data_IF_200481095197
#
_entry.id   IF_200481095197
#
_cell.length_a   1.000
_cell.length_b   1.000
_cell.length_c   1.000
_cell.angle_alpha   90.00
_cell.angle_beta   90.00
_cell.angle_gamma   90.00
#
_symmetry.space_group_name_H-M   'P 1'
#
loop_
_entity.id
_entity.type
_entity.pdbx_description
1 polymer ?
#
# COMPACT_ATOMS: atom_id res chain seq x y z
N UNK A 1 14.71 -10.14 35.38
CA UNK A 1 13.45 -9.33 35.37
C UNK A 1 12.05 -9.70 34.98
N UNK A 2 11.09 -10.29 35.43
CA UNK A 2 10.20 -11.19 35.29
C UNK A 2 9.38 -10.84 33.65
N UNK A 3 8.73 -11.64 33.30
CA UNK A 3 7.71 -11.74 31.69
C UNK A 3 6.93 -10.89 32.09
N UNK A 4 6.46 -10.55 31.23
CA UNK A 4 5.03 -9.73 31.07
C UNK A 4 4.28 -10.35 29.62
N UNK A 5 3.22 -11.88 30.20
CA UNK A 5 2.71 -12.33 28.90
C UNK A 5 1.99 -11.36 28.80
N UNK A 6 1.85 -10.88 27.39
CA UNK A 6 0.93 -10.18 26.46
C UNK A 6 -0.36 -10.93 26.37
N UNK A 7 -1.45 -10.78 26.81
CA UNK A 7 -3.14 -11.08 26.58
C UNK A 7 -2.93 -11.68 24.78
N UNK A 8 -3.43 -12.07 24.40
CA UNK A 8 -3.49 -12.25 22.79
C UNK A 8 -5.14 -11.77 22.75
N UNK A 9 -5.30 -10.59 22.13
CA UNK A 9 -6.89 -9.95 21.99
C UNK A 9 -7.31 -11.27 20.89
N UNK A 10 -8.63 -12.12 21.49
CA UNK A 10 -9.22 -12.21 20.22
C UNK A 10 -10.21 -11.51 19.67
N UNK A 11 -9.85 -11.27 18.47
CA UNK A 11 -10.94 -10.10 17.63
C UNK A 11 -11.79 -11.10 17.29
N UNK A 12 -13.51 -10.72 17.97
CA UNK A 12 -15.11 -11.70 17.38
C UNK A 12 -15.26 -10.86 16.45
N UNK A 13 -15.34 -11.56 15.35
CA UNK A 13 -15.74 -11.30 13.98
C UNK A 13 -16.97 -11.38 14.02
N UNK A 14 -18.15 -10.68 14.81
CA UNK A 14 -19.41 -10.71 14.96
C UNK A 14 -19.89 -9.78 14.06
N UNK A 15 -20.59 -10.51 13.12
CA UNK A 15 -21.70 -9.55 11.69
C UNK A 15 -21.50 -8.11 11.23
N UNK A 16 -20.78 -8.42 10.24
CA UNK A 16 -20.29 -6.97 9.59
C UNK A 16 -21.71 -6.23 8.97
N UNK A 17 -22.51 -5.92 9.47
CA UNK A 17 -23.86 -5.58 8.99
C UNK A 17 -23.70 -4.54 8.02
N UNK A 18 -23.90 -4.47 6.76
CA UNK A 18 -23.86 -2.93 5.68
C UNK A 18 -24.13 -1.69 6.47
N UNK A 19 -23.44 -1.05 6.91
CA UNK A 19 -23.17 0.21 7.96
C UNK A 19 -23.42 1.13 6.49
N UNK A 20 -24.17 1.70 5.65
CA UNK A 20 -24.43 3.04 4.90
C UNK A 20 -24.86 4.01 6.21
N UNK A 21 -24.07 4.25 6.70
CA UNK A 21 -23.71 4.96 7.78
C UNK A 21 -23.28 6.41 7.16
N UNK A 22 -23.60 7.15 6.59
CA UNK A 22 -22.99 8.73 6.06
C UNK A 22 -23.14 8.98 7.33
N UNK A 23 -20.97 9.56 7.70
CA UNK A 23 -20.97 10.06 8.53
C UNK A 23 -20.88 11.75 8.69
N UNK A 24 -21.63 12.08 9.79
CA UNK A 24 -22.25 13.37 9.54
C UNK A 24 -21.55 13.51 10.73
N UNK A 25 -20.11 14.35 10.35
CA UNK A 25 -19.11 14.61 11.61
C UNK A 25 -19.71 15.32 12.40
N UNK A 26 -20.23 16.56 12.30
CA UNK A 26 -21.22 17.52 13.41
C UNK A 26 -22.27 16.89 14.23
N UNK A 27 -23.04 15.97 13.42
CA UNK A 27 -24.25 15.36 14.67
C UNK A 27 -23.87 14.71 15.89
N UNK A 28 -22.17 14.07 15.50
CA UNK A 28 -21.64 12.96 16.68
C UNK A 28 -20.38 13.64 17.55
N UNK A 29 -20.04 14.89 17.01
CA UNK A 29 -19.22 16.00 18.08
C UNK A 29 -19.87 17.00 18.94
N UNK A 30 -21.36 17.34 18.69
CA UNK A 30 -22.17 18.58 18.75
C UNK A 30 -21.26 19.97 18.37
N UNK A 31 -20.71 19.71 17.55
CA UNK A 31 -19.40 20.89 17.18
C UNK A 31 -20.99 21.68 16.70
N UNK A 32 -20.58 23.36 17.20
CA UNK A 32 -21.51 24.67 16.24
C UNK A 32 -20.55 24.74 14.84
N UNK A 33 -20.51 24.23 14.29
CA UNK A 33 -20.32 24.49 12.80
C UNK A 33 -21.28 24.88 11.91
N UNK A 34 -21.64 26.02 11.20
CA UNK A 34 -22.51 26.01 10.40
C UNK A 34 -22.58 24.58 9.68
N UNK A 35 -24.26 24.05 9.39
CA UNK A 35 -24.32 22.88 8.64
C UNK A 35 -24.20 23.33 7.21
N UNK A 36 -22.71 23.66 6.68
CA UNK A 36 -22.81 23.12 5.42
C UNK A 36 -23.31 22.08 4.65
N UNK A 37 -23.74 22.42 3.87
CA UNK A 37 -24.44 20.80 2.80
C UNK A 37 -23.79 20.51 3.22
N UNK A 38 -23.56 18.64 2.68
CA UNK A 38 -22.35 18.03 3.22
C UNK A 38 -21.44 17.94 1.76
N UNK A 39 -20.90 19.29 1.84
CA UNK A 39 -19.89 19.49 1.04
C UNK A 39 -19.15 18.17 1.01
N UNK A 40 -19.07 17.27 0.17
CA UNK A 40 -17.73 15.92 0.04
C UNK A 40 -17.04 16.80 -0.80
N UNK A 41 -15.67 16.43 -0.54
CA UNK A 41 -14.08 17.28 -0.88
C UNK A 41 -14.36 18.22 -1.96
N UNK A 42 -14.95 19.47 -1.78
CA UNK A 42 -14.98 20.43 -2.87
C UNK A 42 -14.44 20.51 -3.85
N UNK A 43 -13.55 20.24 -4.16
CA UNK A 43 -12.76 19.88 -5.69
C UNK A 43 -13.01 18.30 -6.14
N UNK A 44 -13.64 17.68 -6.07
CA UNK A 44 -13.53 16.28 -6.13
C UNK A 44 -14.57 16.22 -7.10
N UNK A 45 -15.33 16.47 -6.52
CA UNK A 45 -16.87 16.40 -7.41
C UNK A 45 -17.31 14.83 -7.00
N UNK A 46 -17.15 13.93 -6.44
CA UNK A 46 -16.87 12.28 -6.27
C UNK A 46 -17.68 12.65 -4.95
N UNK A 47 -18.87 12.28 -4.84
CA UNK A 47 -20.00 11.61 -3.89
C UNK A 47 -19.96 10.40 -3.17
N UNK A 48 -19.27 9.34 -4.35
CA UNK A 48 -19.99 8.02 -4.36
C UNK A 48 -18.76 7.56 -3.10
N UNK A 49 -17.47 7.97 -2.90
CA UNK A 49 -16.52 7.42 -2.10
C UNK A 49 -16.90 7.16 -0.61
N UNK A 50 -17.67 7.71 0.28
CA UNK A 50 -18.24 7.15 1.66
C UNK A 50 -18.65 5.59 0.81
N UNK A 51 -19.55 5.39 -0.18
CA UNK A 51 -20.22 4.25 0.27
C UNK A 51 -19.25 2.99 -0.70
N UNK A 52 -18.32 3.25 -0.54
CA UNK A 52 -16.98 2.52 -1.16
C UNK A 52 -16.66 1.54 -0.14
N UNK A 53 -16.79 0.28 -0.65
CA UNK A 53 -16.64 -0.87 0.00
C UNK A 53 -15.46 -2.00 -0.44
N UNK A 54 -14.77 -1.70 -1.60
CA UNK A 54 -13.79 -2.70 -2.53
C UNK A 54 -13.18 -1.87 -2.84
N UNK A 55 -11.84 -2.27 -2.58
CA UNK A 55 -10.35 -1.65 -3.43
C UNK A 55 -9.77 -2.56 -4.37
N UNK A 56 -9.10 -2.18 -5.66
CA UNK A 56 -8.72 -3.14 -6.60
C UNK A 56 -7.37 -3.60 -6.36
N UNK A 57 -6.54 -2.92 -5.26
CA UNK A 57 -5.25 -3.19 -5.77
C UNK A 57 -4.90 -2.69 -3.57
N UNK A 58 -3.23 -3.50 -3.21
CA UNK A 58 -2.60 -2.56 -2.55
C UNK A 58 -1.50 -1.66 -3.00
N UNK A 59 -0.70 -0.73 -2.57
CA UNK A 59 0.06 -0.03 -3.07
C UNK A 59 1.23 0.01 -2.19
N UNK A 60 2.23 -0.52 -1.88
CA UNK A 60 3.39 -0.68 -1.40
C UNK A 60 4.31 0.19 -2.14
N UNK A 61 4.51 1.46 -0.96
CA UNK A 61 5.29 3.00 -0.98
C UNK A 61 6.73 3.09 -0.87
N UNK A 62 7.45 3.75 -0.94
CA UNK A 62 8.21 4.60 -0.40
C UNK A 62 7.69 5.44 0.21
N UNK A 63 8.32 5.95 2.18
CA UNK A 63 7.88 7.20 2.40
C UNK A 63 8.10 8.55 2.06
N UNK A 64 8.97 8.69 0.59
CA UNK A 64 9.64 9.98 0.20
C UNK A 64 8.70 10.91 -0.16
N UNK A 65 8.61 12.23 0.48
CA UNK A 65 7.35 13.15 0.14
C UNK A 65 7.70 14.12 -1.16
N UNK A 66 8.71 14.05 -1.69
CA UNK A 66 8.45 14.48 -3.19
C UNK A 66 7.78 13.78 -4.02
N UNK A 67 7.28 12.92 -4.02
CA UNK A 67 6.60 11.93 -4.99
C UNK A 67 5.19 11.65 -4.54
N UNK A 68 4.20 11.95 -3.53
CA UNK A 68 2.80 12.04 -3.08
C UNK A 68 2.01 12.10 -4.30
N UNK A 69 2.52 13.44 -4.64
CA UNK A 69 1.25 13.69 -5.93
C UNK A 69 1.22 13.42 -7.31
N UNK A 70 2.79 12.70 -7.16
CA UNK A 70 3.30 12.01 -8.71
C UNK A 70 3.06 10.29 -8.96
N UNK A 71 3.16 10.00 -7.59
CA UNK A 71 2.48 8.57 -7.57
C UNK A 71 1.38 8.41 -7.91
N UNK A 72 0.12 9.34 -7.19
CA UNK A 72 -1.28 9.46 -7.19
C UNK A 72 -1.55 9.45 -8.53
N UNK A 73 -0.93 10.77 -9.80
CA UNK A 73 -1.30 11.05 -10.36
C UNK A 73 -0.74 9.82 -11.76
N UNK A 74 0.20 9.05 -11.82
CA UNK A 74 0.62 8.24 -12.23
C UNK A 74 -0.55 6.71 -12.10
N UNK A 75 -0.63 6.93 -10.79
CA UNK A 75 -1.68 5.86 -10.47
C UNK A 75 -3.08 5.81 -11.02
N UNK A 76 -3.63 7.13 -11.25
CA UNK A 76 -5.01 7.69 -11.76
C UNK A 76 -4.88 7.74 -13.41
N UNK A 77 -3.78 7.58 -13.40
CA UNK A 77 -3.76 7.53 -15.37
C UNK A 77 -3.88 5.96 -15.45
N UNK A 78 -3.60 4.88 -14.51
CA UNK A 78 -3.72 3.63 -14.50
C UNK A 78 -4.78 3.17 -13.91
N UNK A 79 -5.75 3.94 -13.75
CA UNK A 79 -6.78 3.67 -13.45
C UNK A 79 -7.25 2.70 -12.23
N UNK A 80 -6.50 3.72 -11.15
CA UNK A 80 -6.51 3.21 -9.49
C UNK A 80 -6.97 5.01 -8.84
N UNK A 81 -7.55 5.35 -9.52
CA UNK A 81 -8.30 6.72 -9.09
C UNK A 81 -9.66 6.01 -7.72
N UNK A 82 -9.33 6.39 -6.34
CA UNK A 82 -10.11 5.79 -5.38
C UNK A 82 -10.34 4.29 -5.31
N UNK A 83 -9.06 3.65 -5.56
CA UNK A 83 -9.44 2.21 -6.27
C UNK A 83 -8.20 1.38 -5.18
N UNK A 84 -7.60 1.85 -4.56
CA UNK A 84 -5.97 1.16 -3.70
C UNK A 84 -6.30 1.32 -2.15
N UNK A 85 -5.99 0.82 -1.13
CA UNK A 85 -5.04 0.82 -0.29
C UNK A 85 -3.71 1.07 -0.15
N UNK A 86 -3.03 2.19 0.65
CA UNK A 86 -2.34 2.26 0.51
C UNK A 86 -1.31 1.82 2.20
N UNK A 87 0.02 1.23 1.69
CA UNK A 87 1.30 0.59 2.79
C UNK A 87 2.78 1.24 2.76
N UNK A 88 3.40 2.00 3.35
CA UNK A 88 4.52 3.13 3.34
C UNK A 88 5.73 2.48 3.99
N UNK A 89 6.59 1.94 3.49
CA UNK A 89 7.77 1.91 4.34
C UNK A 89 8.81 2.11 3.53
N UNK A 90 9.87 2.74 4.62
CA UNK A 90 11.21 3.23 4.03
C UNK A 90 11.97 2.22 2.50
N UNK A 91 11.97 3.12 1.16
CA UNK A 91 12.75 2.02 0.04
C UNK A 91 11.83 1.18 -0.20
N UNK A 92 10.44 1.01 0.27
CA UNK A 92 9.51 -0.15 -0.59
C UNK A 92 9.86 -1.30 -0.22
N UNK A 93 10.30 -1.48 -1.63
CA UNK A 93 10.80 -3.62 -1.57
C UNK A 93 12.03 -4.05 -0.69
N UNK A 94 13.13 -2.66 -0.78
CA UNK A 94 14.00 -2.98 -0.18
C UNK A 94 14.25 -2.55 1.54
N UNK A 95 12.95 -2.09 1.96
CA UNK A 95 12.36 -2.23 3.20
C UNK A 95 11.59 -3.72 3.53
N UNK A 96 11.07 -4.00 2.57
CA UNK A 96 10.36 -5.44 2.88
C UNK A 96 11.17 -6.46 3.26
N UNK A 97 12.37 -6.25 2.25
CA UNK A 97 13.37 -7.28 1.68
C UNK A 97 14.10 -7.18 3.41
N UNK A 98 14.33 -6.34 3.96
CA UNK A 98 15.14 -6.41 4.95
C UNK A 98 16.08 -5.12 5.00
N UNK A 99 16.06 -3.76 5.79
CA UNK A 99 16.71 -3.17 5.53
C UNK A 99 17.87 -3.86 6.68
N UNK A 100 19.32 -3.12 6.76
CA UNK A 100 19.98 -4.05 8.20
C UNK A 100 19.88 -3.65 8.62
N UNK A 101 19.43 -2.25 9.67
CA UNK A 101 18.56 -2.25 11.26
C UNK A 101 17.28 -2.39 11.49
N UNK A 102 16.44 -2.68 10.47
CA UNK A 102 15.16 -2.11 10.66
C UNK A 102 14.38 -3.54 10.45
N UNK A 103 14.01 -4.25 11.65
CA UNK A 103 13.41 -5.37 11.28
C UNK A 103 11.80 -5.35 11.22
N UNK A 104 11.65 -6.28 10.99
CA UNK A 104 9.41 -6.60 11.20
C UNK A 104 8.63 -5.96 10.22
N UNK A 105 9.15 -5.23 8.88
CA UNK A 105 8.42 -4.84 7.99
C UNK A 105 8.04 -5.64 7.21
N UNK A 106 8.29 -6.37 6.65
CA UNK A 106 7.49 -7.81 6.21
C UNK A 106 6.17 -8.52 6.95
N UNK A 107 6.74 -8.59 7.84
CA UNK A 107 5.22 -8.69 8.80
C UNK A 107 4.22 -7.98 8.82
N UNK A 108 4.62 -6.59 9.08
CA UNK A 108 4.11 -5.14 8.98
C UNK A 108 2.91 -5.15 7.58
N UNK A 109 3.82 -5.39 6.56
CA UNK A 109 3.67 -5.19 5.56
C UNK A 109 2.63 -6.98 4.90
N UNK A 110 3.00 -7.48 5.14
CA UNK A 110 1.89 -9.20 4.73
C UNK A 110 0.89 -8.87 5.65
N UNK A 111 0.62 -8.27 7.09
CA UNK A 111 -0.64 -7.77 7.96
C UNK A 111 -1.43 -6.98 7.07
N UNK A 112 -1.39 -5.56 6.52
CA UNK A 112 -1.39 -5.38 5.69
C UNK A 112 -1.88 -5.90 4.45
N UNK A 113 -1.49 -6.75 3.54
CA UNK A 113 -2.03 -7.24 2.50
C UNK A 113 -3.41 -8.24 2.79
N UNK A 114 -2.83 -9.02 3.69
CA UNK A 114 -4.09 -9.56 4.41
C UNK A 114 -5.55 -8.78 5.16
N UNK A 115 -4.99 -7.98 5.53
CA UNK A 115 -6.53 -7.08 5.85
C UNK A 115 -6.97 -6.39 4.70
N UNK A 116 -6.02 -6.11 3.79
CA UNK A 116 -6.92 -5.08 2.64
C UNK A 116 -7.69 -6.43 2.20
N UNK A 117 -7.15 -7.71 1.82
CA UNK A 117 -7.70 -8.78 0.69
C UNK A 117 -8.87 -9.01 2.00
N UNK A 118 -8.84 -8.87 3.40
CA UNK A 118 -10.35 -8.84 3.90
C UNK A 118 -11.05 -8.43 4.02
N UNK A 119 -11.12 -6.96 4.11
CA UNK A 119 -11.66 -5.49 3.93
C UNK A 119 -12.46 -5.48 2.87
N UNK A 120 -11.42 -5.19 1.69
CA UNK A 120 -11.85 -4.37 0.60
C UNK A 120 -11.63 -5.33 -0.66
N UNK A 121 -11.23 -6.80 -0.46
CA UNK A 121 -10.99 -7.62 -1.22
C UNK A 121 -10.16 -7.43 -2.56
N UNK A 122 -9.57 -7.13 -2.07
CA UNK A 122 -7.74 -6.26 -3.09
C UNK A 122 -7.74 -8.25 -4.14
N UNK A 123 -7.30 -7.89 -5.52
CA UNK A 123 -6.66 -8.47 -6.36
C UNK A 123 -5.61 -8.03 -6.94
N UNK A 124 -4.97 -7.42 -6.46
CA UNK A 124 -3.59 -6.79 -7.08
C UNK A 124 -2.57 -5.86 -5.77
N UNK A 125 -1.33 -6.06 -5.81
CA UNK A 125 -0.18 -5.76 -5.05
C UNK A 125 0.73 -4.87 -6.04
N UNK A 126 0.68 -3.22 -5.80
CA UNK A 126 1.44 -2.93 -6.71
C UNK A 126 2.65 -2.41 -5.81
N UNK A 127 3.97 -2.50 -5.93
CA UNK A 127 5.30 -2.14 -5.44
C UNK A 127 5.80 -1.03 -6.35
N UNK A 128 5.84 0.35 -5.55
CA UNK A 128 5.95 1.28 -5.99
C UNK A 128 7.84 1.99 -5.69
N UNK A 129 8.75 1.80 -6.42
CA UNK A 129 9.80 2.45 -6.12
C UNK A 129 10.20 3.63 -6.59
N UNK A 130 11.30 4.47 -6.44
CA UNK A 130 11.43 5.35 -7.15
C UNK A 130 13.14 5.50 -7.28
N UNK A 131 13.62 6.34 -8.11
CA UNK A 131 14.73 6.77 -8.33
C UNK A 131 15.52 7.85 -7.66
N UNK A 132 16.81 7.90 -6.84
CA UNK A 132 17.02 8.90 -6.11
C UNK A 132 16.43 8.82 -5.06
N UNK A 133 16.49 7.14 -4.57
CA UNK A 133 15.95 7.14 -2.91
C UNK A 133 17.24 7.05 -1.91
N UNK A 134 16.46 7.96 -1.14
CA UNK A 134 17.42 7.95 0.05
C UNK A 134 17.57 6.47 1.10
N UNK A 135 16.69 5.83 1.04
CA UNK A 135 17.21 4.65 1.45
C UNK A 135 17.88 3.62 0.86
N UNK A 136 18.02 3.60 -0.55
CA UNK A 136 19.25 2.92 -1.10
C UNK A 136 20.28 3.53 -1.25
N UNK A 137 20.34 4.74 -0.89
CA UNK A 137 22.07 5.57 -0.87
C UNK A 137 22.26 5.66 0.38
N UNK A 138 21.70 5.22 1.22
CA UNK A 138 21.99 4.80 2.87
C UNK A 138 22.07 3.45 3.12
N UNK A 139 21.43 2.39 2.29
CA UNK A 139 21.92 1.07 2.07
C UNK A 139 23.13 0.62 1.48
N UNK A 140 23.35 1.46 0.23
CA UNK A 140 24.41 1.72 -0.58
C UNK A 140 25.15 2.30 -0.99
N UNK A 141 25.83 2.79 -0.28
CA UNK A 141 26.76 4.08 -0.08
C UNK A 141 27.43 4.52 -1.66
N UNK A 142 27.83 5.46 -2.57
CA UNK A 142 27.75 5.90 -3.90
C UNK A 142 27.80 5.31 -4.83
N UNK A 143 26.19 4.38 -5.00
CA UNK A 143 25.93 4.09 -6.33
C UNK A 143 25.49 5.10 -7.61
N UNK A 144 25.96 4.99 -8.82
CA UNK A 144 25.64 5.77 -9.84
C UNK A 144 24.24 5.29 -9.69
N UNK A 145 23.68 5.93 -10.84
CA UNK A 145 21.73 6.01 -10.76
C UNK A 145 22.00 4.41 -11.75
N UNK A 146 22.96 3.65 -12.43
CA UNK A 146 22.44 2.53 -13.07
C UNK A 146 22.46 1.56 -12.10
N UNK A 147 23.06 1.33 -11.02
CA UNK A 147 23.51 0.59 -10.29
C UNK A 147 22.55 0.65 -9.27
N UNK A 148 21.82 1.81 -8.76
CA UNK A 148 20.85 1.98 -7.90
C UNK A 148 19.16 1.69 -9.01
N UNK A 149 19.49 1.53 -10.04
CA UNK A 149 18.12 0.89 -11.36
C UNK A 149 18.19 -0.67 -11.10
N UNK A 150 19.39 -0.89 -11.34
CA UNK A 150 19.45 -2.91 -11.01
C UNK A 150 19.39 -3.62 -9.58
N UNK A 151 19.23 -1.81 -8.39
CA UNK A 151 19.05 -2.51 -7.16
C UNK A 151 17.11 -2.40 -7.09
N UNK A 152 17.08 -1.88 -7.82
CA UNK A 152 15.49 -1.73 -7.89
C UNK A 152 14.82 -2.79 -8.26
N UNK A 153 15.29 -2.88 -9.38
CA UNK A 153 14.95 -4.67 -10.35
C UNK A 153 14.88 -5.48 -9.30
N UNK A 154 16.50 -5.63 -8.63
CA UNK A 154 16.41 -6.65 -7.94
C UNK A 154 15.62 -7.32 -6.54
N UNK A 155 15.23 -5.90 -5.86
CA UNK A 155 14.80 -5.88 -4.61
C UNK A 155 12.98 -5.82 -5.06
N UNK A 156 12.73 -5.55 -6.14
CA UNK A 156 11.12 -5.51 -6.76
C UNK A 156 10.81 -7.35 -6.76
N UNK A 157 11.65 -7.86 -7.74
CA UNK A 157 11.50 -9.10 -7.75
C UNK A 157 11.70 -9.69 -6.29
N UNK A 158 12.53 -9.92 -5.72
CA UNK A 158 12.66 -10.76 -4.52
C UNK A 158 11.59 -10.32 -3.65
N UNK A 159 11.13 -8.52 -2.96
CA UNK A 159 9.77 -9.10 -2.65
C UNK A 159 8.72 -9.21 -3.53
N UNK A 160 8.42 -9.09 -4.60
CA UNK A 160 7.16 -9.63 -5.52
C UNK A 160 7.04 -11.45 -5.04
N UNK A 161 8.18 -11.71 -5.50
CA UNK A 161 8.38 -13.29 -5.14
C UNK A 161 7.95 -13.88 -3.75
N UNK A 162 8.29 -13.24 -3.06
CA UNK A 162 7.89 -13.04 -1.39
C UNK A 162 6.90 -13.39 -1.00
N UNK A 163 6.12 -12.34 -1.79
CA UNK A 163 4.68 -11.53 -1.96
C UNK A 163 3.73 -12.06 -2.15
N UNK A 164 4.48 -13.26 -3.43
CA UNK A 164 3.74 -13.92 -4.31
C UNK A 164 3.61 -15.66 -3.61
N UNK A 165 4.74 -15.98 -2.96
CA UNK A 165 4.37 -16.97 -2.05
C UNK A 165 3.83 -17.41 -1.26
N UNK A 166 3.66 -16.06 -0.48
CA UNK A 166 2.66 -15.89 0.63
C UNK A 166 1.14 -15.89 0.15
N UNK A 167 0.71 -15.20 -1.02
CA UNK A 167 -0.40 -14.54 -0.96
C UNK A 167 -1.23 -15.28 -2.33
N UNK A 168 -0.43 -15.97 -3.45
CA UNK A 168 -0.63 -16.80 -4.10
C UNK A 168 -2.28 -17.64 -4.28
N UNK A 169 -3.10 -17.42 -5.49
CA UNK A 169 -4.15 -18.27 -5.37
C UNK A 169 -4.17 -20.08 -5.47
N UNK A 170 -3.23 -20.45 -5.21
CA UNK A 170 -2.65 -22.03 -5.22
C UNK A 170 -1.88 -22.25 -4.10
N UNK A 171 -1.59 -21.56 -3.68
CA UNK A 171 -0.43 -21.76 -2.77
C UNK A 171 0.36 -21.35 -1.46
N UNK A 172 -0.72 -19.79 -1.72
CA UNK A 172 -0.29 -18.78 -0.93
C UNK A 172 0.01 -19.20 0.68
N UNK A 173 1.16 -19.19 1.55
CA UNK A 173 1.69 -19.63 2.39
C UNK A 173 0.85 -18.76 4.29
N UNK A 174 0.27 -17.68 3.28
CA UNK A 174 -0.56 -16.58 4.57
C UNK A 174 -2.07 -16.54 3.93
N UNK A 175 -2.22 -16.42 3.20
CA UNK A 175 -3.97 -16.26 2.76
C UNK A 175 -3.84 -16.69 1.34
N UNK A 176 -4.38 -17.31 0.34
CA UNK A 176 -5.09 -16.87 -0.99
C UNK A 176 -5.63 -16.23 -1.43
N UNK A 177 -4.90 -15.30 -1.98
CA UNK A 177 -6.20 -14.30 -2.76
C UNK A 177 -6.27 -14.51 -4.60
N UNK A 178 -7.76 -14.71 -4.72
CA UNK A 178 -7.95 -15.29 -6.10
C UNK A 178 -7.45 -14.22 -7.00
N UNK A 179 -7.39 -14.58 -8.43
CA UNK A 179 -7.06 -13.56 -9.60
C UNK A 179 -5.34 -12.79 -9.22
N UNK A 180 -4.79 -12.94 -8.21
CA UNK A 180 -3.17 -12.56 -7.62
C UNK A 180 -2.65 -11.29 -8.97
N UNK A 181 -2.55 -10.84 -8.95
CA UNK A 181 -1.65 -9.85 -9.65
C UNK A 181 -0.73 -8.63 -9.15
N UNK A 182 0.72 -8.84 -9.30
CA UNK A 182 1.91 -8.31 -8.63
C UNK A 182 2.61 -7.51 -9.60
N UNK A 183 2.49 -6.49 -9.63
CA UNK A 183 3.16 -5.21 -10.39
C UNK A 183 4.56 -4.24 -9.72
N UNK A 184 5.85 -4.19 -10.10
CA UNK A 184 6.82 -3.57 -9.55
C UNK A 184 6.59 -2.24 -10.18
N UNK A 185 6.58 -0.86 -10.04
CA UNK A 185 6.78 0.01 -10.73
C UNK A 185 8.03 0.92 -10.48
N UNK A 186 8.69 1.84 -10.70
CA UNK A 186 9.97 2.60 -11.29
C UNK A 186 9.29 4.05 -11.28
N UNK A 187 8.69 5.42 -10.16
CA UNK A 187 9.05 6.32 -11.14
C UNK A 187 10.31 7.48 -11.27
N UNK A 188 10.71 8.07 -11.87
CA UNK A 188 11.74 9.01 -11.99
C UNK A 188 11.27 10.22 -10.71
N UNK A 189 12.61 10.82 -10.56
CA UNK A 189 12.51 11.52 -9.36
C UNK A 189 11.43 12.69 -9.55
N UNK A 190 11.22 13.47 -10.97
CA UNK A 190 10.55 14.29 -11.15
C UNK A 190 9.08 13.47 -11.18
N UNK A 191 8.69 12.72 -11.75
CA UNK A 191 7.09 12.09 -11.55
C UNK A 191 7.06 11.68 -13.28
N UNK A 192 8.00 12.17 -14.20
CA UNK A 192 7.36 12.05 -15.17
C UNK A 192 6.88 10.70 -15.91
N UNK A 193 7.88 9.75 -15.60
CA UNK A 193 8.74 7.96 -15.98
C UNK A 193 7.66 7.77 -14.98
N UNK A 194 6.97 6.33 -15.51
CA UNK A 194 6.77 5.33 -14.59
C UNK A 194 6.91 3.80 -14.97
N UNK A 195 7.82 3.57 -14.82
CA UNK A 195 8.16 2.39 -15.94
C UNK A 195 7.76 0.90 -14.79
N UNK A 196 7.95 -0.09 -16.02
CA UNK A 196 7.11 -1.42 -15.35
C UNK A 196 8.37 -2.05 -15.44
N UNK A 197 9.04 -2.62 -13.83
CA UNK A 197 9.98 -3.03 -13.27
C UNK A 197 9.22 -4.90 -13.89
N UNK A 198 8.28 -5.24 -13.20
CA UNK A 198 8.32 -6.69 -12.84
C UNK A 198 6.42 -6.72 -13.09
N UNK A 199 6.02 -7.99 -13.30
CA UNK A 199 4.69 -8.51 -13.34
C UNK A 199 4.86 -9.76 -13.54
N UNK A 200 4.18 -10.20 -12.79
CA UNK A 200 3.14 -11.65 -12.19
C UNK A 200 1.78 -11.76 -11.79
N UNK A 201 1.05 -12.67 -12.48
CA UNK A 201 0.12 -12.77 -12.36
C UNK A 201 -0.42 -14.36 -11.88
N UNK A 202 -1.39 -14.88 -11.29
CA UNK A 202 -1.91 -15.91 -11.41
C UNK A 202 -3.07 -16.60 -12.36
#
# INVERSE_FOLDING_TARGET
MPFIKGNKAVWNLGNIGQSSRIYNFNKRFNLNTPNQPDTYCGPCGDSSQPDLHTAKALVLCCMDFRLRDNTTCQLNLKGYKNQYDEVIAAGASLGYNGLADYSGWNVFIDSHVKLAYNLHHISEILIVEHAKCGAYAVQYPGLTDAEEYTYHVNNVSECADELWSKFNSTNGSVIQIPNLKITGYLISIDGCSFEELYRKTS
#
